data_IF_528823090893
#
_entry.id   IF_528823090893
#
_cell.length_a   1.000
_cell.length_b   1.000
_cell.length_c   1.000
_cell.angle_alpha   90.00
_cell.angle_beta   90.00
_cell.angle_gamma   90.00
#
_symmetry.space_group_name_H-M   'P 1'
#
loop_
_entity.id
_entity.type
_entity.pdbx_description
1 polymer ?
#
# COMPACT_ATOMS: atom_id res chain seq x y z
N UNK A 1 8.18 5.04 -10.27
CA UNK A 1 9.72 5.05 -9.87
C UNK A 1 10.72 4.67 -10.90
N UNK A 2 12.02 5.30 -10.80
CA UNK A 2 12.90 4.47 -11.94
C UNK A 2 13.52 3.52 -12.73
N UNK A 3 12.92 2.16 -11.18
CA UNK A 3 13.41 0.91 -11.71
C UNK A 3 12.11 0.17 -11.11
N UNK A 4 10.93 0.36 -10.74
CA UNK A 4 10.04 0.20 -10.75
C UNK A 4 9.43 -0.67 -9.52
N UNK A 5 9.58 -2.28 -10.27
CA UNK A 5 9.29 -3.29 -9.01
C UNK A 5 10.57 -3.80 -8.43
N UNK A 6 11.96 -3.06 -9.34
CA UNK A 6 13.11 -3.88 -8.14
C UNK A 6 13.12 -2.48 -7.08
N UNK A 7 12.39 -1.70 -6.40
CA UNK A 7 12.15 -0.96 -5.59
C UNK A 7 11.77 -1.18 -4.18
N UNK A 8 10.79 -2.39 -4.64
CA UNK A 8 9.74 -3.33 -3.26
C UNK A 8 9.63 -4.79 -3.52
N UNK A 9 11.12 -5.08 -3.96
CA UNK A 9 10.84 -6.76 -4.38
C UNK A 9 11.61 -7.22 -2.55
N UNK A 10 10.64 -8.75 -2.36
CA UNK A 10 10.55 -8.81 -1.24
C UNK A 10 12.17 -9.62 -1.13
N UNK A 11 13.67 -9.46 -1.61
CA UNK A 11 14.66 -9.86 -1.57
C UNK A 11 14.96 -11.57 -1.17
N UNK A 12 15.11 -11.61 -0.21
CA UNK A 12 15.95 -13.15 -0.02
C UNK A 12 14.30 -13.73 0.80
N UNK A 13 14.10 -12.69 1.04
CA UNK A 13 12.63 -12.99 1.90
C UNK A 13 11.63 -13.70 0.81
N UNK A 14 10.63 -14.84 1.73
CA UNK A 14 9.13 -15.73 0.74
C UNK A 14 8.65 -14.64 0.26
N UNK A 15 8.37 -14.96 -1.19
CA UNK A 15 6.93 -13.74 -2.17
C UNK A 15 6.13 -13.85 -1.17
N UNK A 16 5.49 -13.98 -0.31
CA UNK A 16 4.42 -13.61 0.56
C UNK A 16 4.85 -11.71 1.21
N UNK A 17 6.48 -11.51 1.47
CA UNK A 17 6.64 -10.46 2.02
C UNK A 17 6.92 -9.97 0.33
N UNK A 18 5.78 -10.23 -0.43
CA UNK A 18 6.28 -9.24 -1.60
C UNK A 18 5.76 -7.73 -1.25
N UNK A 19 6.23 -6.70 -1.55
CA UNK A 19 5.32 -5.38 -1.91
C UNK A 19 4.41 -5.06 -2.61
N UNK A 20 3.22 -4.55 -2.76
CA UNK A 20 2.66 -4.20 -3.63
C UNK A 20 2.45 -2.81 -3.78
N UNK A 21 2.82 -2.57 -5.13
CA UNK A 21 2.90 -1.02 -5.29
C UNK A 21 1.46 -0.27 -5.93
N UNK A 22 0.96 0.90 -5.19
CA UNK A 22 -0.34 1.30 -5.17
C UNK A 22 -0.01 2.91 -5.84
N UNK A 23 -0.43 3.16 -6.90
CA UNK A 23 -0.53 4.60 -7.49
C UNK A 23 -1.31 5.67 -7.06
N UNK A 24 -0.91 6.03 -5.60
CA UNK A 24 -1.66 7.56 -5.30
C UNK A 24 -1.97 8.67 -6.31
N UNK A 25 -1.35 8.58 -7.49
CA UNK A 25 -2.16 9.55 -8.42
C UNK A 25 -3.07 9.40 -8.22
N UNK A 26 -4.04 8.51 -8.68
CA UNK A 26 -5.65 8.21 -8.45
C UNK A 26 -6.28 8.45 -7.00
N UNK A 27 -6.96 9.27 -7.04
CA UNK A 27 -8.33 8.77 -5.58
C UNK A 27 -9.53 7.71 -5.71
N UNK A 28 -9.77 6.97 -6.83
CA UNK A 28 -10.41 6.10 -6.81
C UNK A 28 -9.73 4.90 -6.55
N UNK A 29 -10.21 3.97 -5.36
CA UNK A 29 -9.59 2.60 -5.02
C UNK A 29 -9.38 1.65 -5.85
N UNK A 30 -10.26 1.84 -6.74
CA UNK A 30 -10.04 0.77 -8.27
C UNK A 30 -9.00 0.78 -9.06
N UNK A 31 -8.47 2.07 -9.35
CA UNK A 31 -7.23 2.55 -9.53
C UNK A 31 -6.08 2.67 -8.72
N UNK A 32 -6.27 2.64 -7.45
CA UNK A 32 -5.25 2.52 -6.49
C UNK A 32 -4.38 1.29 -6.69
N UNK A 33 -4.81 0.19 -6.66
CA UNK A 33 -5.07 -1.62 -7.10
C UNK A 33 -5.75 -1.61 -8.44
N UNK A 34 -4.97 -1.97 -9.00
CA UNK A 34 -5.79 -2.93 -10.17
C UNK A 34 -6.33 -4.02 -10.30
N UNK A 35 -7.58 -4.60 -10.52
CA UNK A 35 -7.94 -5.41 -10.84
C UNK A 35 -8.60 -5.82 -9.79
N UNK A 36 -8.92 -4.95 -8.56
CA UNK A 36 -9.07 -4.89 -7.42
C UNK A 36 -10.60 -5.57 -7.23
N UNK A 37 -11.56 -5.24 -8.18
CA UNK A 37 -13.16 -5.79 -8.35
C UNK A 37 -13.05 -6.40 -9.78
N UNK A 38 -14.02 -7.55 -9.20
CA UNK A 38 -14.18 -8.52 -10.56
C UNK A 38 -15.50 -7.57 -11.01
N UNK A 39 -15.48 -7.77 -12.30
CA UNK A 39 -16.85 -6.74 -12.95
C UNK A 39 -17.78 -7.92 -12.99
N UNK A 40 -17.37 -9.15 -13.34
CA UNK A 40 -18.31 -9.77 -13.99
C UNK A 40 -18.60 -11.10 -13.15
N UNK A 41 -18.29 -11.19 -11.68
CA UNK A 41 -19.11 -11.98 -10.87
C UNK A 41 -19.48 -11.09 -9.63
N UNK A 42 -20.44 -11.64 -8.87
CA UNK A 42 -20.59 -10.61 -7.54
C UNK A 42 -19.56 -11.67 -6.23
N UNK A 43 -19.55 -10.96 -5.27
CA UNK A 43 -18.72 -11.44 -4.09
C UNK A 43 -19.18 -13.03 -4.15
N UNK A 44 -20.22 -13.64 -3.70
CA UNK A 44 -20.53 -14.82 -3.67
C UNK A 44 -19.86 -16.06 -4.51
N UNK A 45 -20.05 -15.01 -5.91
CA UNK A 45 -19.25 -16.14 -6.83
C UNK A 45 -18.03 -16.50 -6.96
N UNK A 46 -17.38 -15.23 -6.49
CA UNK A 46 -16.03 -15.02 -6.64
C UNK A 46 -15.41 -16.01 -4.97
N UNK A 47 -16.30 -15.67 -4.21
CA UNK A 47 -16.17 -17.11 -2.70
C UNK A 47 -15.96 -18.00 -3.03
N UNK A 48 -17.05 -18.59 -4.08
CA UNK A 48 -16.93 -20.12 -4.22
C UNK A 48 -15.77 -20.41 -5.12
N UNK A 49 -15.22 -19.69 -5.93
CA UNK A 49 -14.51 -20.38 -7.04
C UNK A 49 -13.06 -20.12 -6.51
N UNK A 50 -12.57 -19.13 -5.12
CA UNK A 50 -11.33 -19.22 -4.34
C UNK A 50 -11.66 -20.52 -3.88
N UNK A 51 -13.20 -20.74 -2.68
CA UNK A 51 -13.22 -22.16 -2.14
C UNK A 51 -12.58 -23.28 -3.00
N UNK A 52 -13.32 -23.70 -4.21
CA UNK A 52 -13.44 -24.77 -5.04
C UNK A 52 -11.31 -24.68 -5.42
N UNK A 53 -11.21 -23.64 -5.70
CA UNK A 53 -9.42 -23.56 -6.05
C UNK A 53 -8.59 -23.94 -4.63
N UNK A 54 -8.98 -23.15 -3.51
CA UNK A 54 -8.53 -23.69 -2.20
C UNK A 54 -8.86 -25.35 -1.80
N UNK A 55 -9.42 -25.95 -2.50
CA UNK A 55 -9.89 -27.32 -2.25
C UNK A 55 -8.63 -28.15 -3.55
N UNK A 56 -8.93 -27.75 -4.38
CA UNK A 56 -7.90 -28.30 -5.70
C UNK A 56 -6.43 -28.14 -5.27
N UNK A 57 -6.12 -27.00 -4.47
CA UNK A 57 -4.85 -27.00 -4.03
C UNK A 57 -4.37 -27.72 -2.57
N UNK A 58 -5.04 -28.04 -1.56
CA UNK A 58 -4.76 -28.80 -0.59
C UNK A 58 -4.91 -30.26 -1.66
N UNK A 59 -5.24 -30.44 -2.09
CA UNK A 59 -5.42 -32.26 -2.44
C UNK A 59 -4.11 -32.14 -3.39
N UNK A 60 -3.95 -30.93 -4.08
CA UNK A 60 -2.37 -31.03 -5.19
C UNK A 60 -1.22 -31.10 -3.53
N UNK A 61 -1.36 -30.51 -3.21
CA UNK A 61 -0.23 -30.31 -1.98
C UNK A 61 -0.29 -31.83 -1.38
N UNK A 62 -1.16 -31.89 -1.07
CA UNK A 62 -0.95 -33.42 -0.01
C UNK A 62 -0.41 -34.67 -1.04
N UNK A 63 -0.42 -34.82 -2.45
CA UNK A 63 0.40 -35.50 -3.09
C UNK A 63 1.84 -35.16 -3.29
N UNK A 64 2.09 -34.19 -2.85
CA UNK A 64 3.89 -33.84 -3.57
C UNK A 64 4.80 -33.28 -2.44
N UNK A 65 3.99 -33.29 -1.27
CA UNK A 65 4.82 -32.73 0.12
C UNK A 65 4.60 -30.99 -0.24
N UNK A 66 4.84 -30.18 0.98
CA UNK A 66 4.71 -29.00 1.05
C UNK A 66 5.92 -28.07 0.06
N UNK A 67 5.37 -27.87 -0.82
CA UNK A 67 6.20 -26.79 -1.79
C UNK A 67 5.97 -25.45 -1.45
N UNK A 68 7.04 -24.66 -0.98
CA UNK A 68 6.39 -23.24 -0.61
C UNK A 68 6.40 -22.35 -1.32
N UNK A 69 6.08 -22.85 -3.10
CA UNK A 69 5.53 -21.96 -4.36
C UNK A 69 3.83 -22.02 -4.08
N UNK A 70 3.21 -23.49 -3.94
CA UNK A 70 2.26 -23.25 -4.00
C UNK A 70 1.78 -22.72 -2.92
N UNK A 71 2.19 -22.91 -1.30
CA UNK A 71 1.17 -21.95 -0.95
C UNK A 71 1.59 -20.37 -0.41
N UNK A 72 2.48 -19.91 -1.06
CA UNK A 72 2.57 -18.51 -1.52
C UNK A 72 1.47 -18.12 -2.38
N UNK A 73 1.65 -18.78 -3.38
CA UNK A 73 0.09 -18.70 -4.09
C UNK A 73 -1.03 -18.54 -3.91
N UNK A 74 -1.38 -19.72 -2.58
CA UNK A 74 -2.84 -19.86 -2.07
C UNK A 74 -3.08 -18.47 -1.39
N UNK A 75 -2.07 -17.87 -0.64
CA UNK A 75 -1.85 -17.01 0.17
C UNK A 75 -2.29 -15.67 -0.51
N UNK A 76 -1.68 -15.43 -1.58
CA UNK A 76 -1.41 -14.04 -2.24
C UNK A 76 -3.20 -14.27 -3.55
N UNK A 77 -3.62 -15.23 -3.28
CA UNK A 77 -4.79 -15.09 -4.17
C UNK A 77 -6.21 -15.19 -2.49
N UNK A 78 -5.97 -15.47 -1.64
CA UNK A 78 -6.44 -15.10 -0.52
C UNK A 78 -6.12 -13.83 -0.29
N UNK A 79 -5.25 -13.42 0.32
CA UNK A 79 -4.73 -11.52 0.45
C UNK A 79 -5.12 -11.00 -0.64
N UNK A 80 -5.65 -11.22 -1.98
CA UNK A 80 -5.86 -10.34 -2.79
C UNK A 80 -7.49 -10.21 -2.95
N UNK A 81 -7.89 -11.39 -2.42
CA UNK A 81 -9.45 -11.22 -1.96
C UNK A 81 -10.12 -10.32 -0.77
N UNK A 82 -9.22 -10.64 -0.14
CA UNK A 82 -9.43 -9.57 1.36
C UNK A 82 -9.20 -8.25 1.11
N UNK A 83 -8.30 -8.27 0.11
CA UNK A 83 -7.90 -6.47 0.05
C UNK A 83 -9.07 -6.17 -0.63
N UNK A 84 -9.49 -6.58 -1.70
CA UNK A 84 -11.33 -6.34 -2.43
C UNK A 84 -12.23 -5.58 -1.21
N UNK A 85 -11.89 -5.92 -0.20
CA UNK A 85 -13.05 -5.93 0.87
C UNK A 85 -12.19 -4.45 1.96
N UNK A 86 -11.37 -4.74 2.55
CA UNK A 86 -10.55 -4.03 3.20
C UNK A 86 -9.60 -2.83 2.79
N UNK A 87 -9.52 -2.71 1.23
CA UNK A 87 -8.78 -1.83 0.65
C UNK A 87 -9.77 -0.54 0.50
N UNK A 88 -10.77 -0.23 0.30
CA UNK A 88 -11.52 0.52 0.27
C UNK A 88 -11.34 1.16 1.54
N UNK A 89 -11.45 1.04 2.49
CA UNK A 89 -11.58 1.56 3.94
C UNK A 89 -9.85 1.89 3.87
N UNK A 90 -8.49 1.03 3.39
CA UNK A 90 -7.23 1.43 3.79
C UNK A 90 -7.17 2.85 3.15
N UNK A 91 -7.52 3.15 1.66
CA UNK A 91 -7.05 4.03 1.04
C UNK A 91 -7.94 5.39 0.37
N UNK A 92 -8.93 5.36 0.82
CA UNK A 92 -10.57 6.17 0.36
C UNK A 92 -9.89 7.51 2.06
N UNK A 93 -9.17 8.38 1.59
CA UNK A 93 -8.55 9.40 2.23
C UNK A 93 -9.94 10.09 2.62
N UNK A 94 -10.78 10.30 1.66
CA UNK A 94 -12.37 10.74 2.12
C UNK A 94 -13.04 10.33 3.38
N UNK A 95 -12.95 9.27 4.60
CA UNK A 95 -13.21 8.87 5.07
C UNK A 95 -12.72 9.33 6.72
N UNK A 96 -12.02 10.01 6.35
CA UNK A 96 -11.08 10.92 7.52
C UNK A 96 -11.66 12.54 7.25
N UNK A 97 -12.03 12.83 9.32
CA UNK A 97 -12.47 13.94 9.76
C UNK A 97 -11.58 15.37 8.33
N UNK A 98 -12.39 16.35 7.97
CA UNK A 98 -11.72 17.04 7.33
C UNK A 98 -10.41 18.11 7.65
N UNK A 99 -10.52 18.00 9.08
CA UNK A 99 -9.37 18.80 9.86
C UNK A 99 -7.81 18.08 10.15
N UNK A 100 -8.25 16.60 9.66
CA UNK A 100 -7.17 15.47 9.72
C UNK A 100 -6.61 15.81 8.14
N UNK A 101 -7.22 15.74 7.28
CA UNK A 101 -6.78 16.33 5.46
C UNK A 101 -6.44 17.27 5.96
N UNK A 102 -7.06 18.75 6.17
CA UNK A 102 -6.40 19.72 6.11
C UNK A 102 -4.90 19.91 6.57
N UNK A 103 -4.81 19.13 8.00
CA UNK A 103 -3.71 19.13 8.77
C UNK A 103 -2.27 18.58 8.00
N UNK A 104 -2.43 17.52 7.28
CA UNK A 104 -1.50 16.73 5.73
C UNK A 104 -1.57 17.92 4.95
N UNK A 105 -2.73 18.55 4.79
CA UNK A 105 -2.72 19.16 3.30
C UNK A 105 -3.07 18.43 1.95
N UNK A 106 -2.95 19.67 1.02
CA UNK A 106 -3.20 18.63 -0.47
C UNK A 106 -1.62 18.32 -1.26
N UNK A 107 -2.44 17.51 -2.28
CA UNK A 107 -1.23 16.87 -2.99
C UNK A 107 -1.30 15.41 -3.09
N UNK A 108 -0.68 14.98 -4.16
CA UNK A 108 -0.42 13.30 -3.57
C UNK A 108 0.76 13.16 -2.76
N UNK A 109 1.97 13.78 -2.67
CA UNK A 109 2.54 13.20 -1.34
C UNK A 109 1.80 13.41 -0.14
N UNK A 110 0.93 14.40 0.37
CA UNK A 110 -0.35 14.69 1.54
C UNK A 110 -0.60 13.20 1.73
N UNK A 111 -1.70 13.30 0.34
CA UNK A 111 -2.49 11.66 0.34
C UNK A 111 -1.37 10.28 0.36
N UNK A 112 -0.09 10.29 -0.55
CA UNK A 112 0.13 9.31 0.17
C UNK A 112 0.91 8.65 1.70
N UNK A 113 1.08 10.17 2.37
CA UNK A 113 1.40 10.34 4.13
C UNK A 113 0.06 9.67 5.06
N UNK A 114 -1.11 10.22 4.09
CA UNK A 114 -2.11 9.73 5.03
C UNK A 114 -2.68 8.64 5.12
N UNK A 115 -2.30 8.26 3.57
CA UNK A 115 -2.38 6.89 3.44
C UNK A 115 -1.82 5.62 4.01
N UNK A 116 -0.09 6.20 4.35
CA UNK A 116 0.81 5.36 4.77
C UNK A 116 0.22 5.27 6.95
N UNK A 117 0.02 6.51 7.04
CA UNK A 117 -0.75 6.57 8.41
C UNK A 117 -1.76 5.43 8.84
N UNK A 118 -2.90 5.75 7.40
CA UNK A 118 -3.94 4.41 7.82
C UNK A 118 -3.64 2.76 7.74
N UNK A 119 -2.80 2.98 6.89
CA UNK A 119 -1.94 1.02 6.93
C UNK A 119 -0.90 1.14 7.94
N UNK A 120 -0.24 1.76 8.35
CA UNK A 120 0.32 1.65 9.84
C UNK A 120 -0.80 1.23 10.95
N UNK A 121 -1.93 2.53 10.77
CA UNK A 121 -3.07 1.99 12.17
C UNK A 121 -3.49 0.63 12.21
N UNK A 122 -3.38 -0.42 10.46
CA UNK A 122 -4.33 -1.10 10.28
C UNK A 122 -2.89 -2.91 10.74
N UNK A 123 -1.82 -2.24 10.89
CA UNK A 123 -1.10 -3.25 11.16
C UNK A 123 0.17 -3.72 10.41
N UNK A 124 0.29 -2.82 9.10
CA UNK A 124 1.05 -2.82 8.45
C UNK A 124 2.89 -2.61 8.88
N UNK A 125 3.67 -3.04 8.82
CA UNK A 125 4.95 -3.58 9.64
C UNK A 125 5.88 -2.53 8.66
N UNK A 126 5.58 -2.03 7.40
CA UNK A 126 6.42 -1.64 6.44
C UNK A 126 5.53 -0.82 5.17
N UNK A 127 6.06 0.31 4.98
CA UNK A 127 5.68 1.55 4.32
C UNK A 127 6.24 2.48 3.63
N UNK A 128 6.46 2.13 2.07
CA UNK A 128 7.43 3.29 1.64
C UNK A 128 6.40 4.18 1.08
N UNK A 129 6.90 5.34 1.17
CA UNK A 129 6.74 6.76 0.48
C UNK A 129 7.25 7.10 -0.67
N UNK A 130 6.73 7.67 -2.34
CA UNK A 130 7.92 8.04 -2.79
C UNK A 130 7.23 9.29 -3.67
N UNK A 131 8.25 10.37 -3.20
CA UNK A 131 7.87 11.76 -3.14
C UNK A 131 8.49 12.18 -4.97
N UNK A 132 7.58 12.55 -5.35
CA UNK A 132 8.26 13.06 -6.78
C UNK A 132 8.50 11.82 -7.95
N UNK A 133 8.82 12.78 -9.59
CA UNK A 133 9.03 12.03 -10.80
C UNK A 133 10.48 11.87 -10.75
N UNK A 134 10.73 10.52 -11.11
CA UNK A 134 12.37 10.45 -11.39
C UNK A 134 12.77 10.16 -10.31
N UNK A 135 14.32 10.68 -10.06
CA UNK A 135 14.94 11.29 -8.92
C UNK A 135 14.76 12.47 -8.63
N UNK A 136 13.66 13.54 -7.83
CA UNK A 136 13.84 14.88 -7.67
C UNK A 136 14.84 15.19 -6.78
N UNK A 137 15.31 14.83 -5.64
CA UNK A 137 16.37 14.73 -5.12
C UNK A 137 17.58 14.90 -5.56
N UNK A 138 17.76 14.15 -6.68
CA UNK A 138 19.22 13.55 -6.99
C UNK A 138 19.67 15.36 -7.57
N UNK A 139 19.58 16.52 -7.23
CA UNK A 139 19.86 17.84 -7.82
C UNK A 139 21.34 17.88 -7.52
N UNK A 140 22.09 17.94 -9.17
CA UNK A 140 23.17 18.66 -8.90
C UNK A 140 23.45 19.77 -9.18
N UNK A 141 22.95 20.90 -9.70
CA UNK A 141 22.70 22.24 -9.34
C UNK A 141 21.49 23.06 -8.92
N UNK A 142 21.63 24.52 -8.77
CA UNK A 142 20.18 24.99 -7.57
C UNK A 142 19.88 24.43 -5.97
N UNK A 143 21.09 23.69 -5.78
CA UNK A 143 20.41 23.09 -4.91
C UNK A 143 19.75 23.50 -3.35
N UNK A 144 19.52 24.70 -3.77
CA UNK A 144 18.65 25.90 -2.34
C UNK A 144 17.78 25.51 -2.64
N UNK A 145 17.02 26.19 -4.16
CA UNK A 145 16.18 26.31 -4.90
C UNK A 145 15.32 25.07 -4.70
N UNK A 146 15.54 24.02 -5.45
CA UNK A 146 15.58 22.63 -5.39
C UNK A 146 14.91 22.59 -4.15
N UNK A 147 15.71 22.10 -3.34
CA UNK A 147 15.70 21.20 -2.32
C UNK A 147 15.12 22.39 -1.22
N UNK A 148 14.66 23.57 -0.90
CA UNK A 148 13.89 23.94 -1.02
C UNK A 148 12.02 24.23 -1.18
N UNK A 149 11.84 23.82 -2.49
CA UNK A 149 10.76 23.33 -2.84
C UNK A 149 10.29 21.98 -2.61
N UNK A 150 11.04 21.13 -3.32
CA UNK A 150 10.95 19.84 -2.75
C UNK A 150 10.49 19.68 -1.05
N UNK A 151 11.27 20.03 -0.30
CA UNK A 151 10.96 20.18 1.09
C UNK A 151 9.41 20.47 2.15
N UNK A 152 9.50 21.55 0.66
CA UNK A 152 8.35 22.58 1.19
C UNK A 152 6.90 21.67 0.70
N UNK A 153 7.04 20.56 -0.15
CA UNK A 153 5.91 20.03 -0.62
C UNK A 153 5.59 18.87 -0.18
N UNK A 154 6.38 18.10 0.83
CA UNK A 154 6.38 17.17 1.98
C UNK A 154 6.15 17.72 3.45
N UNK A 155 6.89 18.43 4.13
CA UNK A 155 6.69 19.06 5.15
C UNK A 155 5.82 19.18 6.03
N UNK A 156 4.89 19.29 5.80
CA UNK A 156 3.63 19.58 6.03
C UNK A 156 3.20 18.14 6.78
N UNK A 157 2.93 17.57 5.50
CA UNK A 157 2.29 16.03 5.74
C UNK A 157 2.88 14.94 6.63
N UNK A 158 4.86 15.21 6.55
CA UNK A 158 4.89 14.90 7.24
C UNK A 158 4.74 15.41 9.04
N UNK A 159 4.77 16.53 9.09
CA UNK A 159 4.48 16.83 10.84
C UNK A 159 3.16 16.82 11.09
N UNK A 160 2.16 16.29 10.25
CA UNK A 160 0.89 15.69 10.44
C UNK A 160 0.98 14.28 11.26
N UNK A 161 1.71 13.73 10.32
CA UNK A 161 2.10 12.62 10.16
C UNK A 161 2.95 11.95 11.71
N UNK A 162 3.71 12.83 12.38
CA UNK A 162 4.13 12.21 13.44
C UNK A 162 3.18 12.89 14.58
N UNK A 163 2.76 14.24 14.31
CA UNK A 163 1.68 14.32 15.27
C UNK A 163 0.43 14.03 15.21
N UNK A 164 0.00 13.00 14.49
CA UNK A 164 -1.03 12.14 14.10
C UNK A 164 -0.70 10.70 14.71
N UNK A 165 0.25 10.34 14.49
CA UNK A 165 0.74 9.02 15.19
C UNK A 165 1.06 9.04 17.05
N UNK A 166 1.12 10.39 17.07
CA UNK A 166 1.59 10.55 18.47
C UNK A 166 -0.03 11.03 19.25
N UNK A 167 -0.94 11.30 18.34
CA UNK A 167 -2.06 11.37 19.03
C UNK A 167 -2.98 10.33 19.10
N UNK A 168 -2.76 8.91 18.57
CA UNK A 168 -3.18 7.57 18.52
C UNK A 168 -2.10 6.68 19.18
N UNK A 169 -1.01 6.95 19.57
CA UNK A 169 -0.47 6.34 20.69
C UNK A 169 0.45 5.67 19.59
N UNK A 170 0.34 5.41 18.21
CA UNK A 170 1.61 4.52 17.27
C UNK A 170 3.02 5.27 17.18
N UNK A 171 2.95 6.54 17.64
CA UNK A 171 4.34 6.87 17.19
C UNK A 171 5.56 6.07 17.97
N UNK A 172 5.60 5.82 18.95
CA UNK A 172 6.07 4.80 20.16
C UNK A 172 6.36 3.22 19.38
N UNK A 173 5.03 3.01 18.60
CA UNK A 173 6.11 1.70 18.04
C UNK A 173 5.94 1.90 16.38
N UNK A 174 5.91 3.10 16.00
CA UNK A 174 6.13 3.91 14.37
C UNK A 174 7.75 4.12 14.10
N UNK A 175 9.20 3.35 13.69
CA UNK A 175 10.13 4.05 13.34
C UNK A 175 10.27 4.77 12.43
#
# INVERSE_FOLDING_TARGET
>A
PIKDAENWQSAFLPGSFQGTYIDSQHSQVEKLIANIRNKSQTDKQQRRQLDLLQEMNRRHAAARGEENGLQARIHSFELAYRMQMEASDAFDIEQEPQHIREMYGDGVNARQILIARRLVERGVRYVQVWHGQGQPWDSHDDLKENHQRLAGQCSQAMGALLKDLKQRGLLEETL
#
